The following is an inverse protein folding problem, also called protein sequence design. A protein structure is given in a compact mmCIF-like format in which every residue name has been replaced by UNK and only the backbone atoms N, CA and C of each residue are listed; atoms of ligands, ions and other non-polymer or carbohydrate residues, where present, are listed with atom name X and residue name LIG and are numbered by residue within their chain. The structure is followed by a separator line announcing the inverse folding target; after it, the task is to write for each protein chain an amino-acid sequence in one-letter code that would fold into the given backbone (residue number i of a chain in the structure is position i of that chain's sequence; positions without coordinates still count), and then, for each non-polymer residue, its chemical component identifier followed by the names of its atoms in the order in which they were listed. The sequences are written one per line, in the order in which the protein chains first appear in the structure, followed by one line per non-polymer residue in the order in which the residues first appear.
data_IF_766939828621
#
_entry.id   IF_766939828621
#
_cell.length_a   1.000
_cell.length_b   1.000
_cell.length_c   1.000
_cell.angle_alpha   90.00
_cell.angle_beta   90.00
_cell.angle_gamma   90.00
#
_symmetry.space_group_name_H-M   'P 1'
#
loop_
_entity.id
_entity.type
_entity.pdbx_description
1 polymer ?
#
# COMPACT_ATOMS: atom_id res chain seq x y z
N UNK A 1 7.51 -9.65 -8.91
CA UNK A 1 8.58 -9.62 -7.66
C UNK A 1 7.64 -9.44 -6.53
N UNK A 2 7.67 -9.71 -5.65
CA UNK A 2 6.96 -9.40 -4.64
C UNK A 2 8.02 -10.00 -3.16
N UNK A 3 8.53 -8.65 -2.87
CA UNK A 3 8.84 -8.58 -1.42
C UNK A 3 8.30 -9.01 -0.05
N UNK A 4 8.69 -9.14 0.83
CA UNK A 4 8.59 -8.94 2.33
C UNK A 4 9.92 -7.65 2.63
N UNK A 5 9.42 -6.69 3.53
CA UNK A 5 9.80 -5.98 4.22
C UNK A 5 9.92 -5.79 5.96
N UNK A 6 10.87 -6.03 6.44
CA UNK A 6 10.50 -5.88 7.93
C UNK A 6 11.10 -4.37 8.62
N UNK A 7 10.56 -3.54 9.08
CA UNK A 7 10.97 -2.29 9.73
C UNK A 7 11.07 -2.46 11.10
N UNK A 8 12.31 -1.90 11.75
CA UNK A 8 12.51 -1.61 13.08
C UNK A 8 12.80 -0.17 12.98
N UNK A 9 11.29 0.97 13.58
CA UNK A 9 11.88 2.35 14.03
C UNK A 9 13.27 2.65 14.61
N UNK A 10 14.17 3.97 13.85
CA UNK A 10 15.39 4.40 14.43
C UNK A 10 16.57 3.26 13.75
N UNK A 11 16.34 2.08 13.24
CA UNK A 11 17.81 1.48 13.26
C UNK A 11 18.40 1.74 11.70
N UNK A 12 17.07 2.10 10.74
CA UNK A 12 17.95 2.54 9.54
C UNK A 12 16.46 3.50 8.91
N UNK A 13 16.73 4.88 9.31
CA UNK A 13 15.52 5.69 9.02
C UNK A 13 15.78 6.02 7.33
N UNK A 14 16.55 5.65 6.78
CA UNK A 14 16.55 5.67 4.82
C UNK A 14 15.57 5.35 4.32
N UNK A 15 14.86 6.04 3.14
CA UNK A 15 13.78 5.67 2.59
C UNK A 15 13.70 4.41 1.62
N UNK A 16 13.13 3.62 1.93
CA UNK A 16 13.22 2.31 1.22
C UNK A 16 12.22 2.08 0.00
N UNK A 17 12.54 1.42 -1.13
CA UNK A 17 12.04 1.29 -1.99
C UNK A 17 11.42 -0.30 -2.30
N UNK A 18 10.03 -0.40 -2.83
CA UNK A 18 9.94 -1.94 -3.40
C UNK A 18 9.24 -2.08 -4.41
N UNK A 19 9.31 -2.95 -5.49
CA UNK A 19 8.83 -2.61 -6.90
C UNK A 19 7.89 -3.68 -6.68
N UNK A 20 6.66 -3.67 -7.93
CA UNK A 20 6.07 -4.79 -8.14
C UNK A 20 4.87 -4.47 -9.38
N UNK A 21 4.46 -5.43 -9.83
CA UNK A 21 3.05 -5.28 -10.90
C UNK A 21 2.03 -5.16 -10.10
N UNK A 22 1.09 -4.05 -10.39
CA UNK A 22 -0.05 -4.02 -10.02
C UNK A 22 -1.05 -4.30 -10.65
N UNK A 23 -2.50 -4.36 -10.45
CA UNK A 23 -4.00 -5.40 -10.79
C UNK A 23 -4.38 -6.95 -10.40
N UNK A 24 -5.21 -7.08 -11.02
CA UNK A 24 -5.74 -8.59 -10.69
C UNK A 24 -7.56 -8.59 -10.83
N UNK A 25 -7.88 -9.39 -10.32
CA UNK A 25 -8.96 -9.93 -11.14
C UNK A 25 -10.28 -9.50 -10.05
N UNK A 26 -9.90 -9.07 -8.66
CA UNK A 26 -10.78 -8.64 -7.64
C UNK A 26 -11.49 -7.40 -7.44
N UNK A 27 -12.24 -6.76 -6.80
CA UNK A 27 -12.51 -5.12 -6.62
C UNK A 27 -11.72 -5.11 -5.38
N UNK A 28 -10.94 -4.18 -5.44
CA UNK A 28 -10.37 -3.68 -3.98
C UNK A 28 -11.38 -3.98 -2.86
N UNK A 29 -12.68 -2.99 -3.57
CA UNK A 29 -13.73 -3.33 -1.75
C UNK A 29 -13.76 -4.56 -1.40
N UNK A 30 -13.98 -5.72 -1.79
CA UNK A 30 -13.77 -6.94 -1.23
C UNK A 30 -12.60 -7.34 -0.64
N UNK A 31 -11.88 -7.15 -1.34
CA UNK A 31 -10.63 -7.59 -0.15
C UNK A 31 -10.75 -6.38 1.21
N UNK A 32 -10.96 -4.82 0.95
CA UNK A 32 -10.84 -4.04 2.01
C UNK A 32 -12.19 -4.59 2.69
N UNK A 33 -13.24 -5.12 2.36
CA UNK A 33 -14.11 -5.79 2.93
C UNK A 33 -15.08 -4.53 3.30
N UNK A 34 -15.46 -3.14 2.34
CA UNK A 34 -15.65 -1.96 1.94
C UNK A 34 -15.77 -1.06 1.17
N UNK A 35 -16.64 -0.51 0.64
CA UNK A 35 -16.38 0.74 -0.66
C UNK A 35 -15.35 1.71 -0.02
N UNK A 36 -15.42 1.98 1.28
CA UNK A 36 -14.67 3.09 1.39
C UNK A 36 -14.21 3.38 2.89
N UNK A 37 -12.61 3.52 3.13
CA UNK A 37 -11.87 4.00 4.34
C UNK A 37 -12.18 5.58 4.59
N UNK A 38 -11.47 5.35 5.97
CA UNK A 38 -10.94 6.67 6.56
C UNK A 38 -9.60 7.36 5.66
N UNK A 39 -9.42 6.77 4.63
CA UNK A 39 -8.15 7.34 3.85
C UNK A 39 -8.10 7.26 2.45
N UNK A 40 -9.41 7.05 2.35
CA UNK A 40 -10.26 7.04 0.98
C UNK A 40 -10.80 5.63 0.04
N UNK A 41 -11.47 6.28 -1.00
CA UNK A 41 -12.42 4.75 -1.64
C UNK A 41 -11.35 3.25 -1.80
N UNK A 42 -12.08 2.43 -1.88
CA UNK A 42 -11.60 1.27 -2.32
C UNK A 42 -12.02 1.22 -3.74
N UNK A 43 -11.36 1.52 -4.77
CA UNK A 43 -11.39 1.23 -6.25
C UNK A 43 -10.54 0.24 -6.91
N UNK A 44 -10.97 0.08 -7.99
CA UNK A 44 -10.03 -0.28 -9.07
C UNK A 44 -10.14 -2.04 -8.63
N UNK A 45 -9.34 -2.91 -9.24
CA UNK A 45 -8.86 -4.35 -9.03
C UNK A 45 -7.16 -4.79 -8.57
N UNK A 46 -7.55 -5.30 -7.79
CA UNK A 46 -5.73 -6.24 -6.84
C UNK A 46 -6.23 -7.24 -6.99
N UNK A 47 -4.69 -8.31 -7.15
CA UNK A 47 -4.55 -9.58 -7.20
C UNK A 47 -5.50 -10.29 -6.09
N UNK A 48 -5.29 -11.56 -5.77
CA UNK A 48 -6.07 -12.86 -4.60
C UNK A 48 -5.28 -12.71 -3.76
N UNK A 49 -4.18 -12.75 -3.54
CA UNK A 49 -2.85 -12.42 -2.77
C UNK A 49 -2.36 -11.22 -2.91
N UNK A 50 -1.99 -10.84 -1.32
CA UNK A 50 -1.01 -9.15 -1.17
C UNK A 50 0.43 -9.72 -2.26
N UNK A 51 0.59 -8.50 -2.56
CA UNK A 51 1.92 -8.16 -3.30
C UNK A 51 2.90 -8.02 -2.77
N UNK A 52 2.84 -7.31 -1.09
CA UNK A 52 3.53 -7.31 -0.34
C UNK A 52 3.21 -7.60 1.08
N UNK A 53 3.91 -7.77 2.02
CA UNK A 53 4.17 -8.01 3.09
C UNK A 53 5.26 -7.28 4.14
N UNK A 54 4.98 -6.04 4.82
CA UNK A 54 5.33 -4.84 5.87
C UNK A 54 5.32 -5.61 7.16
N UNK A 55 6.11 -5.86 8.01
CA UNK A 55 6.34 -6.13 9.47
C UNK A 55 6.61 -4.96 9.83
N UNK A 56 6.26 -4.40 11.43
CA UNK A 56 6.85 -3.62 11.53
C UNK A 56 6.83 -4.21 13.46
N UNK A 57 8.08 -3.97 13.30
CA UNK A 57 8.67 -4.78 14.72
C UNK A 57 8.12 -3.62 16.27
N UNK A 58 7.95 -2.16 16.12
CA UNK A 58 7.70 -1.49 16.96
C UNK A 58 6.88 -0.49 16.32
N UNK A 59 6.12 0.12 17.37
CA UNK A 59 5.42 1.34 16.25
C UNK A 59 6.12 2.93 15.62
N UNK A 60 5.29 3.33 14.47
CA UNK A 60 5.74 4.25 14.22
C UNK A 60 4.94 5.80 14.37
N UNK A 61 5.77 6.32 14.82
CA UNK A 61 4.96 7.94 14.71
C UNK A 61 5.02 8.61 13.46
N UNK A 62 5.60 8.49 12.46
CA UNK A 62 5.31 8.47 10.92
C UNK A 62 5.87 7.37 9.89
N UNK A 63 4.54 6.43 9.19
CA UNK A 63 5.72 6.08 8.29
C UNK A 63 4.41 6.50 7.04
N UNK A 64 5.13 6.25 5.29
CA UNK A 64 4.17 6.79 4.64
C UNK A 64 4.39 5.81 3.23
N UNK A 65 3.60 4.94 2.77
CA UNK A 65 3.49 4.36 1.62
C UNK A 65 3.33 4.95 0.48
N UNK A 66 4.40 5.52 -0.57
CA UNK A 66 3.69 5.67 -1.88
C UNK A 66 3.95 4.99 -3.10
N UNK A 67 3.16 5.28 -3.53
CA UNK A 67 2.80 4.10 -4.79
C UNK A 67 3.37 5.48 -6.13
N UNK A 68 4.11 4.73 -7.22
CA UNK A 68 4.82 5.47 -8.18
C UNK A 68 4.54 4.89 -9.17
N UNK A 69 3.46 5.03 -10.35
CA UNK A 69 3.28 4.06 -11.50
C UNK A 69 3.04 5.39 -12.67
N UNK A 70 3.31 4.96 -14.24
CA UNK A 70 2.91 5.27 -15.11
C UNK A 70 1.17 5.46 -15.27
N UNK A 71 0.84 4.53 -14.66
CA UNK A 71 -0.85 4.64 -15.03
C UNK A 71 -1.54 5.02 -13.67
N UNK A 72 -2.68 4.84 -13.41
CA UNK A 72 -3.54 4.96 -12.31
C UNK A 72 -3.86 3.44 -11.35
N UNK A 73 -3.12 3.57 -10.09
CA UNK A 73 -3.15 2.66 -9.40
C UNK A 73 -4.22 3.41 -8.30
N UNK A 74 -4.08 2.05 -7.86
CA UNK A 74 -4.64 1.36 -6.24
C UNK A 74 -4.03 0.66 -5.16
N UNK A 75 -4.35 1.66 -3.71
CA UNK A 75 -3.55 0.72 -2.67
C UNK A 75 -4.33 0.35 -1.68
N UNK A 76 -4.19 -0.68 -1.56
CA UNK A 76 -4.70 -1.48 -0.12
C UNK A 76 -4.04 -2.09 0.98
N UNK A 77 -4.27 -1.47 2.12
CA UNK A 77 -3.63 -2.02 2.98
C UNK A 77 -4.47 -2.91 4.29
N UNK A 78 -4.12 -4.10 4.75
CA UNK A 78 -5.06 -4.72 5.58
C UNK A 78 -3.98 -4.65 6.49
N UNK A 79 -3.69 -4.88 8.04
CA UNK A 79 -2.81 -4.99 9.15
C UNK A 79 -3.79 -4.80 10.74
N UNK A 80 -3.13 -5.05 11.72
CA UNK A 80 -3.23 -4.47 13.17
C UNK A 80 -3.78 -2.53 12.88
N UNK A 81 -5.18 -2.85 13.32
CA UNK A 81 -6.18 -1.61 13.33
C UNK A 81 -7.40 -1.59 12.42
N UNK A 82 -6.76 -2.32 11.38
CA UNK A 82 -8.20 -3.06 10.47
C UNK A 82 -7.72 -2.68 9.17
N UNK A 83 -8.31 -2.00 7.60
CA UNK A 83 -8.14 -1.74 6.29
C UNK A 83 -8.07 -0.79 6.00
N UNK A 84 -7.39 0.07 5.13
CA UNK A 84 -7.50 1.43 4.49
C UNK A 84 -7.06 1.34 2.97
N UNK A 85 -7.62 1.80 2.27
CA UNK A 85 -8.01 2.50 0.69
C UNK A 85 -7.39 3.38 0.46
N UNK A 86 -6.38 4.18 -0.71
CA UNK A 86 -6.31 4.95 -0.81
C UNK A 86 -5.91 4.77 -2.63
N UNK A 87 -6.57 6.04 -3.51
CA UNK A 87 -6.56 6.22 -5.01
C UNK A 87 -5.48 7.27 -5.31
N UNK A 88 -6.06 8.25 -4.76
CA UNK A 88 -5.61 9.69 -5.10
C UNK A 88 -4.45 10.34 -3.90
N UNK A 89 -3.35 9.71 -3.53
CA UNK A 89 -2.54 11.08 -2.55
C UNK A 89 -1.85 12.03 -3.20
N UNK A 90 -0.70 11.77 -4.07
CA UNK A 90 -0.12 12.32 -4.94
C UNK A 90 -0.65 12.53 -6.52
N UNK A 91 -1.65 13.63 -6.53
CA UNK A 91 -2.09 13.24 -8.19
C UNK A 91 -2.62 11.95 -7.91
N UNK A 92 -2.81 10.98 -9.33
CA UNK A 92 -3.40 9.81 -9.72
C UNK A 92 -2.73 8.72 -9.13
N UNK A 93 -1.47 8.92 -7.77
CA UNK A 93 -0.89 7.98 -7.32
C UNK A 93 -1.44 7.68 -6.31
N UNK A 94 -1.55 6.42 -5.17
CA UNK A 94 -1.69 6.28 -4.00
C UNK A 94 -1.18 6.82 -3.10
N UNK A 95 -1.77 6.72 -2.00
CA UNK A 95 -0.43 6.46 -0.66
C UNK A 95 -1.43 6.60 0.87
N UNK A 96 -0.75 6.26 1.82
CA UNK A 96 -1.20 6.07 2.59
C UNK A 96 -0.06 6.47 3.74
N UNK A 97 -0.16 7.94 4.42
CA UNK A 97 0.99 8.09 5.87
C UNK A 97 0.17 8.42 7.43
N UNK A 98 0.87 8.24 7.94
CA UNK A 98 0.26 8.46 9.72
C UNK A 98 1.27 7.76 10.53
N UNK A 99 0.82 7.31 11.81
CA UNK A 99 0.80 6.43 12.76
C UNK A 99 0.89 5.06 12.07
N UNK A 100 1.72 3.96 12.34
CA UNK A 100 1.27 2.57 12.08
C UNK A 100 1.60 1.95 13.63
N UNK A 101 0.83 0.98 13.98
CA UNK A 101 1.26 -0.27 15.01
C UNK A 101 2.10 -1.33 14.48
N UNK A 102 2.32 -1.66 15.49
CA UNK A 102 3.35 -2.74 15.31
C UNK A 102 2.90 -4.03 15.19
N UNK A 103 3.44 -4.92 14.01
CA UNK A 103 2.53 -6.27 13.17
C UNK A 103 2.78 -6.31 11.63
N UNK A 104 2.22 -7.21 11.59
CA UNK A 104 2.02 -7.84 9.93
C UNK A 104 0.77 -6.81 9.13
N UNK A 105 1.26 -5.98 8.29
CA UNK A 105 0.94 -5.97 7.31
C UNK A 105 0.55 -6.13 5.84
N UNK A 106 -0.65 -6.08 5.37
CA UNK A 106 -0.37 -7.26 3.81
C UNK A 106 -1.26 -5.84 3.05
N UNK A 107 0.06 -5.66 1.99
CA UNK A 107 -0.50 -4.53 0.82
C UNK A 107 -1.20 -5.15 -0.49
N UNK A 108 -1.99 -4.69 -1.07
CA UNK A 108 -2.27 -4.77 -2.67
C UNK A 108 -2.52 -3.55 -3.29
N UNK A 109 -1.43 -3.73 -4.88
CA UNK A 109 -1.44 -2.73 -5.52
C UNK A 109 -2.20 -2.88 -6.50
N UNK A 110 -3.47 -2.31 -6.86
CA UNK A 110 -4.46 -2.70 -7.75
C UNK A 110 -4.28 -1.46 -9.36
N UNK A 111 -5.11 -2.06 -10.01
CA UNK A 111 -5.26 -0.67 -11.35
C UNK A 111 -6.66 -0.84 -10.94
N UNK A 112 -7.34 0.40 -11.92
CA UNK A 112 -8.34 0.72 -12.58
C UNK A 112 -9.07 0.12 -13.50
N UNK A 113 -8.10 -0.66 -14.42
CA UNK A 113 -8.17 -1.29 -15.58
C UNK A 113 -8.35 -2.62 -15.34
N UNK A 114 -9.19 -3.22 -15.68
CA UNK A 114 -9.72 -4.74 -15.22
C UNK A 114 -8.89 -4.94 -16.09
N UNK A 115 -7.93 -6.44 -15.48
CA UNK A 115 -6.78 -7.15 -16.78
C UNK A 115 -5.92 -6.60 -16.63
N UNK A 116 -5.48 -5.01 -16.29
CA UNK A 116 -4.74 -3.86 -16.64
C UNK A 116 -3.27 -4.34 -15.47
N UNK A 117 -2.33 -5.16 -15.93
CA UNK A 117 -0.90 -4.89 -15.12
C UNK A 117 0.34 -3.91 -15.70
N UNK A 118 0.58 -3.13 -14.44
CA UNK A 118 1.22 -1.85 -14.40
C UNK A 118 2.41 -1.80 -13.72
N UNK A 119 3.22 -1.85 -14.03
CA UNK A 119 4.72 -2.08 -13.18
C UNK A 119 5.07 -0.22 -12.33
N UNK A 120 5.23 -0.58 -11.24
CA UNK A 120 5.21 0.10 -9.98
C UNK A 120 6.39 0.16 -8.94
N UNK A 121 6.23 1.09 -8.24
CA UNK A 121 7.69 1.61 -6.87
C UNK A 121 6.75 1.71 -5.74
N UNK A 122 7.09 1.08 -4.53
CA UNK A 122 6.32 2.08 -3.50
C UNK A 122 7.47 2.27 -2.90
N UNK A 123 7.49 3.83 -2.57
CA UNK A 123 8.72 4.89 -1.61
C UNK A 123 8.00 4.48 -0.31
N UNK A 124 8.76 3.76 0.51
CA UNK A 124 8.43 4.00 1.82
C UNK A 124 9.66 5.00 2.68
N UNK A 125 8.87 5.79 3.10
CA UNK A 125 9.36 6.80 4.07
C UNK A 125 8.78 6.79 5.31
N UNK A 126 9.99 6.90 6.69
CA UNK A 126 10.21 6.74 7.70
C UNK A 126 10.35 7.91 8.53
N UNK A 127 9.97 8.90 7.64
CA UNK A 127 10.32 10.38 8.10
C UNK A 127 9.27 11.47 7.00
N UNK A 128 8.70 12.14 7.63
CA UNK A 128 7.76 13.21 7.12
C UNK A 128 8.91 14.10 5.97
N UNK A 129 9.07 14.74 4.85
CA UNK A 129 9.73 15.08 4.19
C UNK A 129 9.75 16.87 4.53
#
# INVERSE_FOLDING_TARGET
MFENLTLTPGADPSPKTIRGISGGPLPASDVAGRPETATGPCLGFVDTQPDHILTLTAPFEFLSLQVQSAEDTTLVVKGPGGSWCNDNYLSLNPGIAGQWLPGRYEIWIGSHRNNGYFPYVIRVLQQPE
#
